data_IF_820331657860
#
_entry.id   IF_820331657860
#
_cell.length_a   1.000
_cell.length_b   1.000
_cell.length_c   1.000
_cell.angle_alpha   90.00
_cell.angle_beta   90.00
_cell.angle_gamma   90.00
#
_symmetry.space_group_name_H-M   'P 1'
#
loop_
_entity.id
_entity.type
_entity.pdbx_description
1 polymer ?
#
# COMPACT_ATOMS: atom_id res chain seq x y z
N UNK A 1 -12.19 3.88 -24.07
CA UNK A 1 -12.92 2.97 -24.16
C UNK A 1 -14.27 3.68 -24.43
N UNK A 2 -15.00 3.12 -25.13
CA UNK A 2 -16.71 3.72 -25.78
C UNK A 2 -17.43 2.74 -24.89
N UNK A 3 -18.27 3.00 -24.46
CA UNK A 3 -19.71 2.27 -23.40
C UNK A 3 -20.02 1.02 -23.90
N UNK A 4 -19.82 0.61 -25.33
CA UNK A 4 -19.96 -0.39 -26.35
C UNK A 4 -19.09 -1.57 -26.39
N UNK A 5 -17.33 -1.05 -26.01
CA UNK A 5 -16.36 -1.60 -25.82
C UNK A 5 -16.25 -2.08 -24.46
N UNK A 6 -16.64 -1.35 -23.30
CA UNK A 6 -16.70 -1.52 -22.41
C UNK A 6 -17.73 -2.86 -21.89
N UNK A 7 -19.23 -2.77 -22.41
CA UNK A 7 -19.94 -4.12 -22.35
C UNK A 7 -20.00 -5.65 -22.94
N UNK A 8 -18.99 -4.98 -24.58
CA UNK A 8 -18.49 -6.33 -24.89
C UNK A 8 -17.39 -6.99 -24.00
N UNK A 9 -16.91 -5.92 -23.61
CA UNK A 9 -15.51 -6.75 -22.58
C UNK A 9 -16.22 -7.29 -21.27
N UNK A 10 -17.10 -6.81 -20.61
CA UNK A 10 -17.69 -7.28 -19.41
C UNK A 10 -18.70 -8.36 -19.65
N UNK A 11 -19.46 -8.59 -21.10
CA UNK A 11 -20.29 -9.52 -21.78
C UNK A 11 -19.23 -10.55 -21.94
N UNK A 12 -17.99 -10.36 -22.54
CA UNK A 12 -16.73 -11.18 -22.72
C UNK A 12 -16.48 -12.19 -20.77
N UNK A 13 -16.13 -11.23 -20.30
CA UNK A 13 -15.92 -11.38 -18.84
C UNK A 13 -16.49 -12.40 -18.34
N UNK A 14 -18.13 -12.12 -18.31
CA UNK A 14 -19.24 -13.02 -18.29
C UNK A 14 -19.18 -14.32 -18.29
N UNK A 15 -19.14 -14.83 -19.83
CA UNK A 15 -18.86 -16.26 -20.55
C UNK A 15 -17.84 -16.97 -19.74
N UNK A 16 -16.57 -16.15 -19.31
CA UNK A 16 -15.31 -16.34 -19.29
C UNK A 16 -15.04 -16.62 -17.30
N UNK A 17 -15.90 -16.12 -17.07
CA UNK A 17 -15.75 -16.38 -15.10
C UNK A 17 -15.83 -17.64 -14.71
N UNK A 18 -16.84 -18.67 -15.48
CA UNK A 18 -17.07 -20.03 -15.18
C UNK A 18 -15.62 -20.71 -15.66
N UNK A 19 -14.28 -20.64 -16.18
CA UNK A 19 -13.34 -20.83 -16.71
C UNK A 19 -11.96 -20.18 -16.19
N UNK A 20 -11.49 -19.06 -15.26
CA UNK A 20 -10.62 -18.37 -14.86
C UNK A 20 -9.81 -19.23 -14.50
N UNK A 21 -10.38 -19.85 -13.42
CA UNK A 21 -9.80 -20.61 -11.87
C UNK A 21 -9.33 -22.24 -13.17
N UNK A 22 -9.85 -22.54 -14.20
CA UNK A 22 -9.76 -23.99 -14.72
C UNK A 22 -7.89 -24.15 -15.27
N UNK A 23 -7.41 -22.91 -15.26
CA UNK A 23 -5.94 -22.55 -15.46
C UNK A 23 -4.94 -23.10 -14.31
N UNK A 24 -5.62 -22.47 -13.07
CA UNK A 24 -4.86 -22.97 -11.57
C UNK A 24 -5.26 -24.26 -10.65
N UNK A 25 -3.97 -25.14 -10.46
CA UNK A 25 -4.34 -25.99 -9.82
C UNK A 25 -4.90 -25.35 -7.82
N UNK A 26 -5.30 -26.83 -7.57
CA UNK A 26 -5.38 -26.57 -5.95
C UNK A 26 -4.50 -26.24 -5.06
N UNK A 27 -3.11 -26.48 -5.42
CA UNK A 27 -1.95 -25.83 -4.84
C UNK A 27 -1.76 -24.42 -5.11
N UNK A 28 -1.61 -23.70 -6.19
CA UNK A 28 -1.80 -22.39 -6.96
C UNK A 28 -2.66 -21.86 -6.44
N UNK A 29 -4.07 -22.36 -5.98
CA UNK A 29 -4.35 -21.05 -4.58
C UNK A 29 -4.90 -21.41 -3.49
N UNK A 30 -3.79 -22.52 -2.86
CA UNK A 30 -3.98 -22.32 -1.80
C UNK A 30 -3.09 -21.13 -1.18
N UNK A 31 -3.78 -20.05 -0.49
CA UNK A 31 -3.42 -18.70 0.32
C UNK A 31 -2.30 -18.70 0.43
N UNK A 32 -2.39 -20.08 1.76
CA UNK A 32 -1.13 -20.12 3.20
C UNK A 32 -0.11 -20.67 2.45
N UNK A 33 -0.27 -21.78 1.85
CA UNK A 33 0.93 -22.02 0.94
C UNK A 33 2.01 -21.17 -0.13
N UNK A 34 1.33 -20.54 -0.59
CA UNK A 34 1.67 -19.20 -1.46
C UNK A 34 2.72 -18.29 -0.69
N UNK A 35 1.71 -17.62 0.53
CA UNK A 35 2.28 -16.71 1.43
C UNK A 35 3.70 -17.88 2.26
N UNK A 36 3.68 -19.23 2.40
CA UNK A 36 4.94 -19.70 3.08
C UNK A 36 5.82 -19.83 2.59
N UNK A 37 5.63 -20.01 0.94
CA UNK A 37 6.86 -19.64 0.04
C UNK A 37 7.25 -18.62 -0.84
N UNK A 38 6.36 -17.68 0.17
CA UNK A 38 7.08 -16.32 -0.22
C UNK A 38 7.96 -15.90 1.05
N UNK A 39 7.48 -16.53 2.54
CA UNK A 39 7.91 -16.25 3.47
C UNK A 39 9.46 -16.91 3.47
N UNK A 40 9.61 -18.30 3.15
CA UNK A 40 10.60 -19.28 2.73
C UNK A 40 12.08 -18.44 1.60
N UNK A 41 11.11 -17.79 0.84
CA UNK A 41 11.74 -17.02 -0.54
C UNK A 41 12.53 -15.51 0.08
N UNK A 42 11.88 -15.07 1.18
CA UNK A 42 12.53 -13.63 1.69
C UNK A 42 13.47 -13.62 2.85
N UNK A 43 13.26 -15.05 3.78
CA UNK A 43 14.32 -15.87 4.75
C UNK A 43 15.50 -16.29 3.87
N UNK A 44 15.59 -16.51 2.94
CA UNK A 44 16.47 -17.04 1.97
C UNK A 44 17.43 -15.83 1.16
N UNK A 45 16.99 -14.25 1.02
CA UNK A 45 17.34 -13.27 0.40
C UNK A 45 17.77 -12.60 1.33
N UNK A 46 18.77 -11.52 0.56
CA UNK A 46 19.23 -10.41 0.87
C UNK A 46 17.93 -9.22 0.94
N UNK A 47 17.75 -8.78 1.94
CA UNK A 47 16.77 -8.06 2.32
C UNK A 47 16.84 -6.47 1.06
N UNK A 48 18.53 -5.91 1.32
CA UNK A 48 18.65 -4.94 0.68
C UNK A 48 18.40 -4.89 -0.71
N UNK A 49 18.89 -6.38 -1.28
CA UNK A 49 17.91 -6.81 -2.78
C UNK A 49 17.00 -6.34 -3.22
N UNK A 50 16.50 -6.85 -1.91
CA UNK A 50 14.94 -7.09 -2.06
C UNK A 50 13.76 -5.76 -2.67
N UNK A 51 14.21 -4.97 -1.47
CA UNK A 51 13.82 -3.72 -0.66
C UNK A 51 14.58 -2.73 -2.47
N UNK A 52 15.50 -2.85 -3.00
CA UNK A 52 15.82 -1.97 -4.08
C UNK A 52 15.54 -2.22 -4.93
N UNK A 53 15.04 -3.77 -5.84
CA UNK A 53 14.30 -4.20 -6.28
C UNK A 53 12.39 -3.49 -6.70
N UNK A 54 12.20 -3.70 -5.65
CA UNK A 54 10.66 -3.25 -4.68
C UNK A 54 10.81 -1.60 -5.23
N UNK A 55 11.72 -1.19 -4.99
CA UNK A 55 11.62 0.28 -5.06
C UNK A 55 11.88 0.97 -6.13
N UNK A 56 12.84 0.20 -6.82
CA UNK A 56 13.39 0.77 -8.54
C UNK A 56 11.30 0.47 -9.41
N UNK A 57 10.90 -0.57 -8.74
CA UNK A 57 9.37 -1.01 -9.86
C UNK A 57 8.68 0.00 -9.43
N UNK A 58 8.39 0.35 -8.08
CA UNK A 58 7.34 1.40 -7.70
C UNK A 58 8.03 2.79 -8.49
N UNK A 59 8.87 3.48 -7.97
CA UNK A 59 9.68 4.07 -8.62
C UNK A 59 9.03 4.62 -10.02
N UNK A 60 9.65 3.39 -10.59
CA UNK A 60 9.11 3.61 -12.45
C UNK A 60 7.62 3.80 -12.90
N UNK A 61 6.97 2.42 -11.92
CA UNK A 61 5.38 2.60 -12.06
C UNK A 61 4.55 4.19 -12.04
N UNK A 62 5.50 4.80 -10.81
CA UNK A 62 4.66 5.97 -10.61
C UNK A 62 5.10 7.12 -11.75
N UNK A 63 6.03 7.08 -12.41
CA UNK A 63 6.81 7.59 -13.12
C UNK A 63 5.69 7.83 -14.56
N UNK A 64 5.51 6.31 -15.06
CA UNK A 64 4.69 6.16 -16.18
C UNK A 64 3.34 6.48 -15.76
N UNK A 65 2.78 6.53 -14.46
CA UNK A 65 1.27 6.84 -13.92
C UNK A 65 1.37 8.04 -14.32
N UNK A 66 2.72 9.15 -14.39
CA UNK A 66 2.61 10.69 -14.12
C UNK A 66 2.49 11.06 -15.68
N UNK A 67 2.63 10.09 -16.96
CA UNK A 67 2.54 10.33 -18.58
C UNK A 67 1.41 10.29 -18.76
N UNK A 68 0.68 11.00 -19.81
CA UNK A 68 -0.28 10.81 -20.61
C UNK A 68 -0.62 10.18 -21.69
N UNK A 69 -0.43 8.39 -21.43
CA UNK A 69 -0.38 7.21 -21.96
C UNK A 69 -1.58 6.76 -21.29
N UNK A 70 -1.94 5.76 -21.85
CA UNK A 70 -3.22 4.78 -21.53
C UNK A 70 -2.56 3.58 -20.89
N UNK A 71 -1.41 3.74 -19.91
CA UNK A 71 -0.08 2.38 -19.29
C UNK A 71 -0.58 2.59 -17.68
N UNK A 72 -1.65 1.58 -17.12
CA UNK A 72 -1.50 1.49 -15.83
C UNK A 72 -0.40 1.50 -14.57
N UNK A 73 0.59 1.67 -15.41
CA UNK A 73 2.15 1.07 -14.59
C UNK A 73 2.89 -0.31 -15.28
N UNK A 74 3.75 -0.94 -14.12
CA UNK A 74 4.54 -1.89 -14.85
C UNK A 74 5.41 -2.17 -13.37
N UNK A 75 5.05 -3.89 -13.50
CA UNK A 75 5.96 -4.53 -12.77
C UNK A 75 4.67 -5.04 -11.62
N UNK A 76 4.63 -5.42 -10.25
CA UNK A 76 4.20 -5.51 -9.18
C UNK A 76 3.45 -4.76 -8.68
N UNK A 77 1.72 -4.87 -8.42
CA UNK A 77 1.19 -3.88 -8.14
C UNK A 77 1.49 -3.13 -6.76
N UNK A 78 0.68 -1.75 -6.55
CA UNK A 78 1.49 -0.67 -5.75
C UNK A 78 1.27 -1.59 -4.56
N UNK A 79 -0.12 -1.95 -4.15
CA UNK A 79 -0.56 -2.63 -3.02
C UNK A 79 0.21 -3.60 -2.22
N UNK A 80 0.57 -4.89 -3.64
CA UNK A 80 1.51 -5.54 -3.54
C UNK A 80 2.99 -5.40 -2.97
N UNK A 81 3.33 -3.96 -3.41
CA UNK A 81 4.93 -3.39 -3.31
C UNK A 81 4.74 -3.28 -1.47
N UNK A 82 3.78 -2.91 -1.17
CA UNK A 82 3.31 -2.17 0.32
C UNK A 82 3.38 -3.61 1.48
N UNK A 83 2.71 -4.97 0.79
CA UNK A 83 2.27 -6.53 1.25
C UNK A 83 4.12 -6.75 1.38
N UNK A 84 4.55 -6.59 0.44
CA UNK A 84 6.20 -7.16 -0.13
C UNK A 84 7.02 -6.40 1.06
N UNK A 85 6.82 -5.34 0.86
CA UNK A 85 7.57 -4.21 2.33
C UNK A 85 7.64 -4.84 3.76
N UNK A 86 6.31 -5.04 3.72
CA UNK A 86 5.32 -5.24 5.01
C UNK A 86 6.15 -7.19 5.70
N UNK A 87 5.62 -7.56 4.56
CA UNK A 87 6.36 -9.17 4.83
C UNK A 87 8.27 -9.38 5.02
N UNK A 88 9.06 -8.09 4.27
CA UNK A 88 10.47 -8.11 4.37
C UNK A 88 10.47 -7.39 6.02
N UNK A 89 9.74 -6.25 6.42
CA UNK A 89 9.64 -5.95 7.48
C UNK A 89 9.66 -6.90 8.70
N UNK A 90 8.87 -7.48 8.87
CA UNK A 90 8.58 -8.61 9.61
C UNK A 90 9.37 -10.18 9.70
N UNK A 91 9.99 -10.20 8.75
CA UNK A 91 11.09 -11.45 8.59
C UNK A 91 11.49 -11.81 9.84
N UNK A 92 12.03 -12.81 10.22
CA UNK A 92 12.91 -12.77 11.39
C UNK A 92 14.25 -12.99 11.15
N UNK A 93 14.43 -13.40 9.93
CA UNK A 93 15.95 -13.72 9.42
C UNK A 93 16.26 -13.41 7.93
N UNK A 94 17.31 -13.20 7.32
CA UNK A 94 17.05 -13.30 6.26
C UNK A 94 18.51 -13.94 5.77
N UNK A 95 18.80 -13.83 4.48
CA UNK A 95 19.72 -14.96 3.66
C UNK A 95 20.73 -14.16 3.14
N UNK A 96 21.79 -14.32 2.24
CA UNK A 96 22.64 -13.84 1.25
C UNK A 96 21.82 -14.16 -0.14
N UNK A 97 21.05 -14.31 -0.59
CA UNK A 97 20.52 -14.79 -2.15
C UNK A 97 20.29 -13.33 -2.66
N UNK A 98 20.84 -13.41 -3.92
CA UNK A 98 20.46 -11.60 -4.72
C UNK A 98 19.62 -12.35 -5.92
N UNK A 99 18.21 -12.26 -5.27
CA UNK A 99 17.01 -12.79 -6.56
C UNK A 99 16.95 -11.47 -7.40
N UNK A 100 16.27 -11.52 -8.59
CA UNK A 100 16.05 -10.86 -10.16
C UNK A 100 14.52 -10.43 -9.25
N UNK A 101 14.13 -9.37 -10.15
CA UNK A 101 13.52 -9.03 -10.23
C UNK A 101 11.94 -9.99 -10.54
N UNK A 102 12.34 -10.70 -11.43
CA UNK A 102 11.18 -11.37 -11.91
C UNK A 102 10.57 -12.39 -10.90
N UNK A 103 11.79 -12.60 -10.10
CA UNK A 103 11.60 -14.24 -8.77
C UNK A 103 10.94 -13.23 -7.99
N UNK A 104 10.77 -12.17 -7.58
CA UNK A 104 9.98 -11.62 -6.48
C UNK A 104 8.73 -10.90 -7.45
N UNK A 105 8.60 -10.43 -8.41
CA UNK A 105 7.14 -10.32 -9.34
C UNK A 105 6.57 -11.74 -9.34
N UNK A 106 7.35 -12.53 -9.50
CA UNK A 106 6.16 -14.05 -9.74
C UNK A 106 5.88 -14.36 -8.35
N UNK A 107 6.62 -14.66 -7.63
CA UNK A 107 6.30 -14.79 -6.25
C UNK A 107 5.19 -14.31 -5.55
N UNK A 108 5.13 -12.48 -5.45
CA UNK A 108 3.81 -11.57 -5.91
C UNK A 108 2.72 -11.57 -6.09
N UNK A 109 3.32 -12.21 -7.29
CA UNK A 109 1.96 -12.32 -8.73
C UNK A 109 1.39 -13.92 -8.22
N UNK A 110 2.05 -14.41 -7.44
CA UNK A 110 1.43 -16.19 -6.60
C UNK A 110 0.62 -15.49 -5.38
N UNK A 111 0.90 -14.95 -4.86
CA UNK A 111 0.17 -14.65 -2.98
C UNK A 111 -1.42 -13.94 -3.84
N UNK A 112 -1.12 -12.93 -5.07
CA UNK A 112 -2.20 -11.97 -5.58
C UNK A 112 -2.90 -13.04 -6.13
N UNK A 113 -2.84 -14.05 -7.11
CA UNK A 113 -3.45 -14.65 -7.81
C UNK A 113 -4.48 -15.57 -6.56
N UNK A 114 -3.79 -16.22 -6.09
CA UNK A 114 -4.11 -17.19 -4.98
C UNK A 114 -5.42 -16.53 -3.96
N UNK A 115 -4.98 -15.15 -3.99
CA UNK A 115 -5.83 -14.24 -2.95
C UNK A 115 -6.91 -14.19 -3.64
N UNK A 116 -6.90 -13.37 -4.86
CA UNK A 116 -8.06 -13.17 -5.80
C UNK A 116 -9.02 -14.33 -6.41
N UNK A 117 -8.49 -15.06 -6.82
CA UNK A 117 -9.18 -16.12 -7.38
C UNK A 117 -9.51 -17.48 -6.48
N UNK A 118 -9.11 -17.57 -5.29
CA UNK A 118 -9.28 -18.56 -4.49
C UNK A 118 -10.71 -18.76 -4.31
N UNK A 119 -11.43 -17.43 -3.97
CA UNK A 119 -13.34 -16.99 -4.07
C UNK A 119 -13.83 -17.67 -5.09
N UNK A 120 -13.37 -17.56 -6.56
CA UNK A 120 -14.06 -18.37 -7.73
C UNK A 120 -14.06 -20.24 -7.92
N UNK A 121 -12.61 -20.31 -7.39
CA UNK A 121 -12.63 -21.98 -7.67
C UNK A 121 -13.55 -22.62 -6.74
N UNK A 122 -14.38 -21.96 -5.67
CA UNK A 122 -15.46 -22.45 -4.64
C UNK A 122 -16.68 -22.43 -6.10
N UNK A 123 -17.24 -21.90 -6.90
CA UNK A 123 -17.82 -21.51 -8.00
C UNK A 123 -18.20 -22.93 -9.03
N UNK A 124 -19.23 -23.49 -8.84
CA UNK A 124 -19.72 -24.63 -9.80
C UNK A 124 -20.66 -23.57 -10.90
N UNK A 125 -19.94 -23.74 -12.49
CA UNK A 125 -21.03 -23.33 -13.02
C UNK A 125 -22.31 -23.76 -13.42
N UNK A 126 -22.53 -24.76 -13.24
CA UNK A 126 -23.35 -25.29 -13.08
C UNK A 126 -24.51 -25.64 -12.03
N UNK A 127 -23.70 -25.98 -11.01
CA UNK A 127 -24.56 -26.42 -9.80
C UNK A 127 -24.76 -25.28 -8.58
N UNK A 128 -23.87 -23.85 -8.74
CA UNK A 128 -23.98 -22.38 -8.12
C UNK A 128 -24.88 -21.80 -7.86
N UNK A 129 -25.66 -21.41 -7.38
CA UNK A 129 -26.82 -20.60 -7.53
C UNK A 129 -26.07 -19.06 -7.76
N UNK A 130 -26.91 -18.39 -8.86
CA UNK A 130 -26.49 -16.90 -9.44
C UNK A 130 -26.44 -16.27 -8.45
N UNK A 131 -27.22 -15.99 -7.07
CA UNK A 131 -26.72 -14.64 -6.38
C UNK A 131 -25.61 -15.57 -5.43
N UNK A 132 -25.34 -16.42 -5.15
CA UNK A 132 -24.22 -16.91 -4.56
C UNK A 132 -22.64 -16.65 -5.74
N UNK A 133 -23.36 -16.63 -7.20
CA UNK A 133 -22.07 -16.36 -8.14
C UNK A 133 -22.12 -15.14 -8.03
N UNK A 134 -22.74 -14.54 -8.19
CA UNK A 134 -22.72 -13.04 -8.24
C UNK A 134 -21.97 -12.37 -6.79
N UNK A 135 -22.17 -12.92 -5.81
CA UNK A 135 -21.62 -12.16 -4.67
C UNK A 135 -20.40 -13.00 -4.25
N UNK A 136 -19.56 -14.08 -5.15
CA UNK A 136 -18.54 -13.94 -5.40
C UNK A 136 -17.45 -13.53 -6.05
N UNK A 137 -18.23 -12.96 -7.61
CA UNK A 137 -17.26 -11.97 -8.44
C UNK A 137 -17.00 -10.86 -7.67
N UNK A 138 -18.58 -10.46 -7.17
CA UNK A 138 -18.08 -8.99 -5.79
C UNK A 138 -17.20 -8.95 -5.17
N UNK A 139 -17.05 -10.19 -4.25
CA UNK A 139 -15.82 -10.64 -3.19
C UNK A 139 -14.58 -10.18 -3.75
N UNK A 140 -14.34 -10.91 -5.10
CA UNK A 140 -13.17 -11.03 -6.21
C UNK A 140 -12.93 -9.61 -6.75
N UNK A 141 -13.20 -8.93 -7.48
CA UNK A 141 -13.52 -7.41 -7.51
C UNK A 141 -13.00 -6.80 -6.48
N UNK A 142 -13.75 -7.06 -5.34
CA UNK A 142 -13.17 -5.79 -4.13
C UNK A 142 -11.68 -6.61 -3.56
N UNK A 143 -11.16 -7.80 -4.29
CA UNK A 143 -9.73 -8.55 -3.23
C UNK A 143 -8.77 -7.95 -4.59
N UNK A 144 -9.39 -7.77 -5.63
CA UNK A 144 -8.66 -7.55 -7.11
C UNK A 144 -8.08 -5.94 -6.65
N UNK A 145 -9.22 -5.25 -6.67
CA UNK A 145 -9.14 -3.83 -6.03
C UNK A 145 -7.86 -3.58 -5.11
N UNK A 146 -7.95 -4.29 -3.63
CA UNK A 146 -7.31 -4.27 -2.71
C UNK A 146 -5.76 -4.55 -2.79
N UNK A 147 -5.88 -5.26 -3.75
CA UNK A 147 -4.33 -5.64 -4.27
C UNK A 147 -3.60 -4.62 -5.57
N UNK A 148 -4.42 -4.32 -6.34
CA UNK A 148 -3.62 -3.27 -6.95
C UNK A 148 -3.76 -2.22 -7.10
N UNK A 149 -4.54 -0.89 -7.29
CA UNK A 149 -4.71 0.27 -7.08
C UNK A 149 -4.82 1.07 -5.70
N UNK A 150 -4.96 0.08 -4.54
CA UNK A 150 -5.74 0.38 -3.56
C UNK A 150 -6.86 1.41 -3.21
N UNK A 151 -6.50 2.46 -2.35
CA UNK A 151 -7.91 3.11 -2.46
C UNK A 151 -6.99 4.63 -3.38
N UNK A 152 -8.02 4.66 -4.40
CA UNK A 152 -7.32 6.08 -5.31
C UNK A 152 -7.29 7.27 -4.12
N UNK A 153 -6.21 7.76 -4.00
CA UNK A 153 -6.26 9.56 -3.66
C UNK A 153 -5.52 10.16 -4.43
N UNK A 154 -6.04 11.29 -4.46
CA UNK A 154 -4.96 12.76 -4.64
C UNK A 154 -3.90 12.82 -3.94
N UNK A 155 -2.99 12.97 -4.77
CA UNK A 155 -1.62 13.31 -3.92
C UNK A 155 -1.56 14.18 -2.81
N UNK A 156 -2.42 14.84 -2.72
CA UNK A 156 -2.33 16.43 -1.41
C UNK A 156 -3.24 16.00 -0.04
N UNK A 157 -4.79 14.59 -0.65
CA UNK A 157 -5.05 14.37 -0.17
C UNK A 157 -5.19 13.87 1.32
N UNK A 158 -3.74 13.07 1.69
CA UNK A 158 -3.42 12.62 2.91
C UNK A 158 -3.07 13.50 4.09
N UNK A 159 -2.06 14.47 3.05
CA UNK A 159 -1.58 15.67 3.84
C UNK A 159 -3.36 16.42 3.79
N UNK A 160 -4.01 16.86 3.72
CA UNK A 160 -5.06 17.82 3.91
C UNK A 160 -6.30 16.62 5.22
N UNK A 161 -6.11 15.71 5.18
CA UNK A 161 -6.70 15.03 6.24
C UNK A 161 -5.98 15.34 7.38
N UNK A 162 -4.54 15.09 7.10
CA UNK A 162 -4.02 14.56 8.60
C UNK A 162 -3.38 16.37 9.15
N UNK A 163 -3.46 17.41 8.40
CA UNK A 163 -3.47 18.52 8.84
C UNK A 163 -4.49 18.90 9.31
N UNK A 164 -6.19 18.43 8.57
CA UNK A 164 -6.84 19.16 9.41
C UNK A 164 -7.20 18.28 10.87
N UNK A 165 -7.15 17.05 10.41
CA UNK A 165 -7.40 16.63 11.84
C UNK A 165 -7.04 16.45 12.72
N UNK A 166 -5.26 16.52 12.91
CA UNK A 166 -4.11 16.90 13.57
C UNK A 166 -3.63 18.66 14.27
N UNK A 167 -4.12 19.17 13.24
CA UNK A 167 -3.58 20.91 13.81
C UNK A 167 -4.25 21.25 15.01
N UNK A 168 -5.62 20.64 15.20
CA UNK A 168 -6.27 21.42 16.84
C UNK A 168 -5.94 20.76 17.61
N UNK A 169 -4.76 19.81 17.85
CA UNK A 169 -4.37 18.82 18.60
C UNK A 169 -2.80 19.02 18.69
N UNK A 170 -2.19 19.67 18.30
CA UNK A 170 -0.92 20.41 18.12
C UNK A 170 -0.16 20.15 19.29
N UNK A 171 -0.40 20.74 20.54
CA UNK A 171 0.03 20.61 21.76
C UNK A 171 0.60 19.09 21.77
N UNK A 172 -0.80 17.79 21.82
CA UNK A 172 -0.67 16.93 22.34
C UNK A 172 0.27 15.87 21.46
N UNK A 173 0.39 16.30 20.20
CA UNK A 173 1.42 15.84 19.48
C UNK A 173 2.86 15.68 19.62
N UNK A 174 2.69 17.07 20.05
CA UNK A 174 4.03 17.41 20.48
C UNK A 174 5.02 16.59 21.63
N UNK A 175 3.78 16.58 22.41
CA UNK A 175 3.88 15.71 23.87
C UNK A 175 4.11 14.31 23.65
N UNK A 176 3.21 13.69 22.59
CA UNK A 176 3.37 12.27 22.37
C UNK A 176 4.32 11.64 21.28
N UNK A 177 4.57 12.76 20.63
CA UNK A 177 5.64 12.11 18.98
C UNK A 177 6.61 13.23 19.09
N UNK A 178 6.91 14.01 19.94
CA UNK A 178 7.80 15.34 19.80
C UNK A 178 7.75 16.06 18.66
N UNK A 179 6.66 16.26 17.80
CA UNK A 179 6.48 17.38 16.58
C UNK A 179 5.01 17.12 16.76
N UNK A 180 4.73 18.71 15.82
CA UNK A 180 3.34 18.02 15.30
C UNK A 180 3.12 17.88 14.02
N UNK A 181 2.10 18.12 13.23
CA UNK A 181 1.36 17.88 12.23
C UNK A 181 2.50 18.83 11.46
N UNK A 182 2.19 19.69 11.45
CA UNK A 182 2.59 20.85 10.80
C UNK A 182 4.28 21.01 10.53
N UNK A 183 4.96 20.53 11.31
CA UNK A 183 6.46 19.93 11.23
C UNK A 183 6.55 18.62 10.81
N UNK A 184 5.37 17.55 10.79
CA UNK A 184 5.36 16.65 10.22
C UNK A 184 5.26 16.80 8.52
N UNK A 185 4.08 17.14 8.12
CA UNK A 185 4.25 17.29 6.85
C UNK A 185 5.34 18.45 5.66
N UNK A 186 6.25 19.06 6.74
CA UNK A 186 7.46 19.66 6.21
C UNK A 186 8.60 18.54 6.12
N UNK A 187 9.04 17.90 6.96
CA UNK A 187 9.46 16.77 7.35
C UNK A 187 9.55 15.75 6.22
N UNK A 188 8.33 15.35 6.20
CA UNK A 188 7.68 14.07 5.03
C UNK A 188 8.01 15.23 3.23
N UNK A 189 7.57 16.10 3.04
CA UNK A 189 8.21 16.80 1.86
C UNK A 189 9.98 17.09 1.72
N UNK A 190 10.63 17.23 2.78
CA UNK A 190 12.26 16.96 2.79
C UNK A 190 12.50 15.74 2.06
N UNK A 191 12.46 14.75 3.28
CA UNK A 191 12.20 13.07 2.75
C UNK A 191 12.17 12.71 0.92
N UNK A 192 10.60 13.17 0.88
CA UNK A 192 10.49 12.79 -0.38
C UNK A 192 11.53 13.19 -1.57
N UNK A 193 11.47 14.51 -1.08
CA UNK A 193 12.56 14.89 -2.22
C UNK A 193 13.75 15.01 -2.15
N UNK A 194 14.57 14.03 -1.04
CA UNK A 194 15.51 13.12 -0.90
C UNK A 194 15.51 12.32 -1.81
N UNK A 195 14.70 11.58 -1.81
CA UNK A 195 14.60 10.26 -2.10
C UNK A 195 14.46 10.21 -3.69
N UNK A 196 13.43 11.19 -3.79
CA UNK A 196 12.97 11.99 -5.59
C UNK A 196 14.23 12.17 -6.54
N UNK A 197 15.46 12.75 -5.52
CA UNK A 197 16.67 13.67 -6.19
C UNK A 197 17.14 12.30 -6.20
N UNK A 198 17.43 11.12 -5.66
CA UNK A 198 18.43 9.79 -5.29
C UNK A 198 17.57 9.03 -6.82
N UNK A 199 16.56 8.55 -6.74
CA UNK A 199 15.79 8.15 -7.74
C UNK A 199 16.04 8.38 -9.19
N UNK A 200 15.89 9.85 -8.99
CA UNK A 200 16.55 10.70 -10.53
C UNK A 200 17.97 10.66 -10.70
N UNK A 201 18.78 10.60 -10.04
CA UNK A 201 19.90 10.37 -10.04
C UNK A 201 20.27 9.42 -11.00
N UNK A 202 19.73 8.11 -9.91
CA UNK A 202 20.08 6.32 -10.48
C UNK A 202 19.81 6.11 -11.40
N UNK A 203 18.07 6.57 -11.28
CA UNK A 203 16.90 5.54 -12.52
C UNK A 203 17.59 6.96 -14.28
N UNK A 204 18.07 8.25 -13.89
CA UNK A 204 17.94 8.58 -15.45
C UNK A 204 19.61 9.24 -15.55
N UNK A 205 20.25 9.50 -14.58
CA UNK A 205 21.40 9.86 -14.97
C UNK A 205 22.53 9.44 -14.92
N UNK A 206 22.68 8.23 -14.48
CA UNK A 206 23.33 7.02 -14.01
C UNK A 206 23.14 5.60 -14.80
N UNK A 207 21.76 5.62 -14.70
CA UNK A 207 21.56 4.17 -15.58
C UNK A 207 21.14 4.30 -17.09
N UNK A 208 20.41 5.45 -17.70
CA UNK A 208 20.23 6.10 -18.54
C UNK A 208 18.74 5.05 -19.22
N UNK A 209 18.00 5.20 -18.56
CA UNK A 209 16.58 4.25 -18.61
C UNK A 209 15.88 5.18 -19.88
N UNK A 210 15.38 4.41 -20.27
CA UNK A 210 14.57 5.48 -22.11
C UNK A 210 13.21 4.73 -21.26
N UNK A 211 12.04 6.12 -20.53
CA UNK A 211 10.92 5.93 -20.94
C UNK A 211 9.67 5.01 -21.78
N UNK A 212 10.39 5.84 -22.93
CA UNK A 212 9.64 5.16 -24.00
C UNK A 212 10.24 3.51 -24.31
N UNK A 213 10.97 2.88 -23.80
CA UNK A 213 11.11 1.46 -23.53
C UNK A 213 9.66 0.72 -22.66
N UNK A 214 9.66 1.61 -21.57
CA UNK A 214 9.02 0.95 -20.23
C UNK A 214 7.18 1.19 -20.34
N UNK A 215 7.16 2.39 -21.00
CA UNK A 215 5.75 2.90 -21.78
C UNK A 215 4.98 2.38 -22.66
N UNK A 216 3.83 1.79 -22.27
CA UNK A 216 2.57 1.19 -23.32
C UNK A 216 1.99 2.08 -23.50
N UNK A 217 1.25 1.72 -25.19
CA UNK A 217 0.39 2.58 -25.61
C UNK A 217 -1.11 1.62 -24.92
N UNK A 218 -1.36 0.62 -24.47
CA UNK A 218 -2.18 -0.16 -24.08
C UNK A 218 -2.53 -0.41 -22.75
N UNK A 219 -3.41 -0.26 -22.05
CA UNK A 219 -3.71 -0.74 -20.20
C UNK A 219 -3.87 -2.31 -20.44
N UNK A 220 -3.83 -3.04 -19.41
CA UNK A 220 -3.42 -4.35 -18.97
C UNK A 220 -4.61 -5.35 -19.32
N UNK A 221 -6.09 -4.22 -19.37
CA UNK A 221 -7.20 -4.90 -19.70
C UNK A 221 -6.97 -5.00 -21.26
N UNK A 222 -7.09 -3.81 -22.39
CA UNK A 222 -6.94 -4.14 -23.55
C UNK A 222 -5.93 -5.30 -23.83
N UNK A 223 -4.77 -5.25 -23.34
CA UNK A 223 -3.71 -6.15 -23.36
C UNK A 223 -4.33 -7.28 -23.07
N UNK A 224 -5.34 -7.95 -22.50
CA UNK A 224 -5.07 -9.58 -21.82
C UNK A 224 -6.44 -9.56 -22.84
N UNK A 225 -7.51 -8.50 -23.46
CA UNK A 225 -8.68 -9.20 -24.21
C UNK A 225 -7.71 -9.25 -25.39
N UNK A 226 -6.84 -8.41 -25.82
CA UNK A 226 -6.26 -9.01 -26.80
C UNK A 226 -5.63 -10.43 -27.32
N UNK A 227 -5.11 -10.28 -25.96
CA UNK A 227 -4.23 -12.20 -26.13
C UNK A 227 -5.72 -13.16 -25.80
N UNK A 228 -6.39 -12.92 -24.96
CA UNK A 228 -7.69 -13.77 -25.59
C UNK A 228 -8.26 -14.38 -27.18
N UNK A 229 -8.54 -12.72 -27.39
CA UNK A 229 -8.92 -12.89 -28.76
C UNK A 229 -7.75 -13.92 -29.72
N UNK A 230 -6.08 -13.66 -29.80
CA UNK A 230 -5.20 -14.27 -30.04
C UNK A 230 -5.18 -16.05 -29.76
N UNK A 231 -5.40 -15.95 -28.88
CA UNK A 231 -5.21 -17.77 -27.99
C UNK A 231 -6.12 -18.46 -27.29
N UNK A 232 -7.71 -17.48 -27.54
CA UNK A 232 -8.90 -18.43 -26.89
C UNK A 232 -9.10 -18.92 -25.70
N UNK A 233 -8.30 -18.16 -24.84
CA UNK A 233 -8.41 -18.81 -23.35
C UNK A 233 -8.14 -17.69 -22.34
N UNK A 234 -8.16 -17.58 -21.18
CA UNK A 234 -7.75 -16.49 -20.29
C UNK A 234 -6.20 -16.76 -19.67
N UNK A 235 -5.35 -15.83 -20.16
CA UNK A 235 -3.53 -16.30 -19.26
C UNK A 235 -4.03 -16.12 -17.84
N UNK A 236 -3.21 -17.30 -17.37
CA UNK A 236 -2.84 -16.81 -15.86
C UNK A 236 -2.03 -15.34 -15.73
N UNK A 237 -1.74 -14.66 -14.77
CA UNK A 237 -1.17 -13.28 -14.65
C UNK A 237 0.54 -13.27 -15.27
N UNK A 238 1.00 -14.74 -14.99
CA UNK A 238 2.51 -15.12 -15.50
C UNK A 238 2.96 -15.10 -16.91
N UNK A 239 1.93 -15.13 -17.26
CA UNK A 239 1.64 -16.14 -18.80
C UNK A 239 2.02 -14.55 -19.63
N UNK A 240 1.09 -13.33 -19.18
CA UNK A 240 0.91 -12.26 -20.19
C UNK A 240 1.40 -11.67 -20.95
N UNK A 241 1.37 -11.26 -22.03
CA UNK A 241 2.45 -11.01 -23.10
C UNK A 241 2.82 -9.48 -21.88
N UNK A 242 2.53 -8.46 -21.62
CA UNK A 242 2.59 -7.04 -20.92
C UNK A 242 3.47 -7.64 -19.53
N UNK A 243 2.98 -8.08 -18.69
CA UNK A 243 3.36 -8.87 -18.05
C UNK A 243 4.85 -8.92 -18.11
N UNK A 244 5.36 -10.36 -19.20
CA UNK A 244 6.62 -10.86 -19.30
C UNK A 244 7.46 -10.03 -19.57
N UNK A 245 6.94 -8.94 -20.60
CA UNK A 245 7.96 -7.76 -21.10
C UNK A 245 8.29 -6.42 -19.78
N UNK A 246 7.40 -7.20 -18.97
CA UNK A 246 7.23 -5.84 -17.69
C UNK A 246 8.87 -5.98 -16.89
N UNK A 247 8.37 -7.55 -16.68
CA UNK A 247 10.01 -8.06 -15.91
C UNK A 247 10.82 -7.67 -16.52
N UNK A 248 11.09 -8.11 -18.07
CA UNK A 248 12.07 -8.22 -18.46
C UNK A 248 13.02 -6.74 -18.73
N UNK A 249 11.78 -5.53 -18.72
CA UNK A 249 12.15 -4.04 -18.76
C UNK A 249 13.01 -3.73 -17.48
N UNK A 250 12.33 -4.10 -16.34
CA UNK A 250 12.35 -4.18 -14.85
C UNK A 250 14.14 -4.94 -14.58
N UNK A 251 14.13 -5.62 -15.60
CA UNK A 251 15.19 -7.00 -14.95
C UNK A 251 16.45 -6.20 -15.34
N UNK A 252 16.31 -6.00 -16.65
CA UNK A 252 17.24 -4.96 -17.73
C UNK A 252 17.46 -3.67 -17.15
N UNK A 253 16.69 -3.03 -16.53
CA UNK A 253 16.42 -1.56 -15.60
C UNK A 253 17.61 -1.82 -14.56
N UNK A 254 17.32 -3.07 -13.68
CA UNK A 254 17.75 -3.00 -12.45
C UNK A 254 19.13 -3.09 -12.71
N UNK A 255 19.59 -4.44 -13.69
CA UNK A 255 21.14 -4.87 -13.96
C UNK A 255 22.40 -3.27 -14.40
N UNK A 256 21.38 -2.02 -14.94
CA UNK A 256 21.93 -1.03 -15.36
C UNK A 256 21.53 -0.27 -13.64
N UNK A 257 21.15 -0.20 -12.53
CA UNK A 257 21.11 0.58 -11.51
C UNK A 257 21.60 -0.23 -10.63
N UNK A 258 21.67 -1.64 -9.93
CA UNK A 258 22.56 -2.31 -9.19
C UNK A 258 23.87 -1.65 -8.53
N UNK A 259 24.29 -1.26 -9.92
CA UNK A 259 26.41 -0.75 -9.99
C UNK A 259 25.81 1.19 -9.01
N UNK A 260 24.64 0.96 -8.58
CA UNK A 260 24.29 2.57 -8.22
C UNK A 260 23.47 2.47 -7.10
N UNK A 261 22.66 1.00 -7.15
CA UNK A 261 21.55 1.13 -5.91
C UNK A 261 21.94 1.50 -4.41
N UNK A 262 23.37 1.40 -3.93
CA UNK A 262 23.80 1.44 -2.75
C UNK A 262 23.33 3.09 -2.70
N UNK A 263 22.93 4.31 -3.63
CA UNK A 263 22.91 5.55 -3.61
C UNK A 263 21.31 5.62 -3.21
N UNK A 264 20.51 4.53 -3.14
CA UNK A 264 19.10 5.01 -2.98
C UNK A 264 18.93 4.68 -1.74
N UNK A 265 20.29 4.37 -0.88
CA UNK A 265 19.82 4.47 0.56
C UNK A 265 20.81 5.61 1.50
N UNK A 266 20.32 6.51 2.16
CA UNK A 266 20.97 7.81 2.78
C UNK A 266 21.38 7.47 4.28
N UNK A 267 22.16 7.81 4.57
CA UNK A 267 22.35 7.77 5.60
C UNK A 267 21.79 8.65 7.04
N UNK A 268 21.36 8.55 8.36
CA UNK A 268 21.01 9.59 9.10
C UNK A 268 21.72 10.77 9.29
N UNK A 269 23.30 10.62 9.26
CA UNK A 269 23.58 12.04 9.40
C UNK A 269 23.95 12.97 8.04
N UNK A 270 23.60 11.90 6.86
CA UNK A 270 23.16 12.87 5.40
C UNK A 270 22.07 13.56 5.79
N UNK A 271 20.79 12.79 6.03
CA UNK A 271 19.84 13.57 6.22
C UNK A 271 19.36 14.90 7.19
N UNK A 272 20.49 14.65 8.73
CA UNK A 272 20.42 15.87 9.34
C UNK A 272 21.44 16.94 8.83
N UNK A 273 22.55 16.72 8.02
CA UNK A 273 23.39 17.42 7.74
C UNK A 273 22.91 18.34 6.59
N UNK A 274 21.49 17.80 5.85
CA UNK A 274 21.46 18.51 5.03
C UNK A 274 19.74 19.29 5.43
N UNK A 275 19.79 18.77 6.50
CA UNK A 275 17.96 19.47 7.07
C UNK A 275 18.29 20.84 6.45
N UNK A 276 17.02 21.78 5.92
CA UNK A 276 16.81 23.38 6.33
C UNK A 276 16.88 23.77 7.43
N UNK A 277 17.72 25.09 7.77
CA UNK A 277 17.92 25.90 8.65
C UNK A 277 16.85 26.62 9.11
N UNK A 278 15.59 26.62 8.78
CA UNK A 278 14.22 26.48 9.25
C UNK A 278 13.23 25.38 10.00
N UNK A 279 13.87 24.36 10.00
CA UNK A 279 13.48 22.86 10.68
C UNK A 279 14.09 22.93 11.88
N UNK A 280 13.17 22.02 12.73
CA UNK A 280 13.94 21.59 13.88
C UNK A 280 14.64 20.54 14.29
N UNK A 281 15.41 20.66 14.42
CA UNK A 281 16.75 19.22 14.17
C UNK A 281 15.95 18.11 15.51
N UNK A 282 15.78 18.58 16.65
CA UNK A 282 15.02 17.92 17.80
C UNK A 282 13.96 16.57 17.28
N UNK A 283 13.07 17.85 16.35
CA UNK A 283 11.82 17.13 15.99
C UNK A 283 11.86 16.55 15.11
N UNK A 284 12.67 16.61 14.08
CA UNK A 284 12.93 16.11 12.73
C UNK A 284 13.56 14.52 13.04
N UNK A 285 14.81 15.08 14.20
CA UNK A 285 15.02 12.87 14.73
C UNK A 285 14.17 12.41 15.18
N UNK A 286 13.01 12.81 16.05
CA UNK A 286 11.62 12.36 16.55
C UNK A 286 10.57 11.57 15.17
N UNK A 287 10.52 12.42 14.61
CA UNK A 287 9.90 12.07 13.30
C UNK A 287 10.55 10.87 12.76
N UNK A 288 12.04 11.35 12.07
CA UNK A 288 12.76 9.92 11.62
C UNK A 288 12.71 8.57 12.51
N UNK A 289 12.80 8.95 14.05
CA UNK A 289 12.56 7.38 14.50
C UNK A 289 11.04 6.99 14.21
N UNK A 290 10.15 7.51 14.83
CA UNK A 290 8.43 7.18 14.78
C UNK A 290 8.55 6.96 13.62
N UNK A 291 9.00 7.50 12.14
CA UNK A 291 8.46 7.05 11.29
C UNK A 291 9.46 6.04 10.54
N UNK A 292 10.39 5.61 11.02
CA UNK A 292 11.25 4.43 10.79
C UNK A 292 11.09 3.01 11.16
N UNK A 293 11.18 2.08 10.49
CA UNK A 293 11.23 0.78 10.42
C UNK A 293 12.59 0.16 10.35
N UNK A 294 13.51 -0.64 11.47
CA UNK A 294 14.55 -1.26 11.28
C UNK A 294 14.01 -3.00 11.17
N UNK A 295 14.71 -2.71 9.79
CA UNK A 295 14.51 -4.53 9.72
C UNK A 295 14.48 -5.60 9.82
N UNK A 296 15.78 -4.95 10.94
CA UNK A 296 17.08 -5.96 11.70
C UNK A 296 16.65 -5.95 12.89
N UNK A 297 15.56 -5.37 13.47
CA UNK A 297 15.13 -5.34 14.93
C UNK A 297 13.47 -5.22 15.20
N UNK A 298 12.62 -5.56 14.25
CA UNK A 298 11.12 -5.68 14.03
C UNK A 298 10.94 -6.76 14.03
N UNK A 299 9.84 -6.89 14.86
CA UNK A 299 9.00 -8.16 14.84
C UNK A 299 7.32 -7.72 15.10
N UNK A 300 6.73 -8.45 14.01
CA UNK A 300 5.26 -8.43 14.08
C UNK A 300 4.61 -9.63 13.63
N UNK A 301 3.18 -9.94 13.28
CA UNK A 301 2.72 -10.62 13.49
C UNK A 301 2.01 -11.27 11.88
N UNK A 302 2.23 -9.99 11.54
CA UNK A 302 1.94 -9.23 9.99
C UNK A 302 2.09 -10.67 9.20
N UNK A 303 0.98 -11.16 8.84
CA UNK A 303 1.29 -12.15 7.46
C UNK A 303 0.30 -12.21 6.05
N UNK A 304 -0.77 -11.34 6.34
CA UNK A 304 -1.98 -11.68 5.37
C UNK A 304 -2.21 -10.17 4.94
N UNK A 305 -2.69 -10.03 3.36
CA UNK A 305 -2.53 -9.06 2.93
C UNK A 305 -3.84 -8.45 3.50
N UNK A 306 -4.76 -8.54 3.87
CA UNK A 306 -5.83 -8.08 4.80
C UNK A 306 -5.49 -7.33 6.51
N UNK A 307 -3.81 -7.66 6.71
CA UNK A 307 -3.39 -7.22 8.04
C UNK A 307 -3.61 -5.99 8.35
N UNK A 308 -2.99 -5.39 9.42
CA UNK A 308 -2.59 -4.58 9.52
C UNK A 308 -1.02 -4.12 9.17
N UNK A 309 -0.34 -3.55 8.27
CA UNK A 309 0.59 -3.62 7.82
C UNK A 309 1.49 -2.75 8.17
N UNK A 310 2.65 -3.23 8.39
CA UNK A 310 3.61 -2.29 9.76
C UNK A 310 3.95 -1.07 8.95
N UNK A 311 4.42 -1.53 7.67
CA UNK A 311 5.06 0.36 7.17
C UNK A 311 4.00 1.30 6.19
N UNK A 312 2.42 0.72 6.55
CA UNK A 312 1.56 2.07 6.88
C UNK A 312 1.71 2.82 8.24
N UNK A 313 2.53 2.50 9.09
CA UNK A 313 2.87 3.23 10.17
C UNK A 313 4.10 3.63 10.15
N UNK A 314 4.71 3.00 9.63
CA UNK A 314 6.75 3.17 10.07
C UNK A 314 7.29 3.09 8.39
N UNK A 315 6.56 3.77 7.30
CA UNK A 315 7.16 3.98 6.35
C UNK A 315 8.45 4.01 5.34
N UNK A 316 9.26 4.45 6.23
CA UNK A 316 10.96 4.85 5.95
C UNK A 316 11.48 3.36 6.38
N UNK A 317 12.25 2.63 5.88
CA UNK A 317 13.19 1.17 5.93
C UNK A 317 14.20 1.38 6.60
N UNK A 318 15.01 0.78 7.76
CA UNK A 318 16.23 1.39 8.07
C UNK A 318 16.83 -0.01 7.92
N UNK A 319 17.97 -0.13 7.49
CA UNK A 319 19.03 -1.16 7.27
C UNK A 319 20.56 -0.77 7.41
N UNK A 320 21.03 -1.26 8.34
CA UNK A 320 22.50 -1.01 9.15
C UNK A 320 22.71 1.02 8.88
N UNK A 321 21.68 1.45 9.88
CA UNK A 321 21.80 3.18 9.89
C UNK A 321 21.53 4.17 8.87
N UNK A 322 21.09 3.43 7.59
CA UNK A 322 20.63 3.75 6.50
C UNK A 322 19.04 3.81 6.14
N UNK A 323 18.35 4.65 5.48
CA UNK A 323 17.19 4.94 4.82
C UNK A 323 16.76 4.87 3.78
N UNK A 324 15.62 4.29 3.55
CA UNK A 324 15.59 4.35 1.95
C UNK A 324 13.63 4.32 2.22
N UNK A 325 13.10 5.33 1.09
CA UNK A 325 11.58 5.22 1.11
C UNK A 325 10.92 4.90 -0.20
N UNK A 326 10.74 3.07 -0.01
CA UNK A 326 10.50 2.19 -1.61
C UNK A 326 9.18 2.35 -1.88
N UNK A 327 8.18 2.97 -1.50
CA UNK A 327 7.33 3.37 -2.15
C UNK A 327 6.88 4.54 -1.44
N UNK A 328 6.73 5.89 -3.11
CA UNK A 328 6.43 6.98 -2.77
C UNK A 328 5.13 7.75 -2.05
N UNK A 329 4.22 6.72 -2.20
CA UNK A 329 3.21 6.82 -1.68
C UNK A 329 2.84 6.56 -0.27
N UNK A 330 3.56 5.92 0.39
CA UNK A 330 3.63 5.69 2.12
C UNK A 330 3.57 6.35 2.92
N UNK A 331 4.58 7.40 2.75
CA UNK A 331 4.79 8.40 3.43
C UNK A 331 3.67 9.08 3.71
N UNK A 332 2.99 9.96 3.02
CA UNK A 332 1.85 10.92 3.10
C UNK A 332 0.63 9.59 3.38
N UNK A 333 0.47 8.46 3.02
CA UNK A 333 -0.43 8.16 3.82
C UNK A 333 0.23 7.61 5.42
N UNK A 334 0.95 7.55 5.86
CA UNK A 334 1.32 7.34 7.16
C UNK A 334 1.16 8.97 8.22
N UNK A 335 1.11 9.73 7.18
CA UNK A 335 0.67 10.92 8.01
C UNK A 335 -0.68 10.95 8.35
N UNK A 336 -2.00 10.17 7.66
CA UNK A 336 -3.06 10.62 8.03
C UNK A 336 -3.45 9.27 8.83
N UNK A 337 -2.86 8.18 8.62
CA UNK A 337 -3.41 7.01 9.85
C UNK A 337 -2.51 7.00 10.61
N UNK A 338 -1.53 6.89 11.19
CA UNK A 338 -0.50 6.42 12.46
C UNK A 338 -1.24 7.44 13.64
N UNK A 339 -1.06 8.93 13.69
CA UNK A 339 -0.83 9.34 14.47
C UNK A 339 -1.65 9.21 15.57
N UNK A 340 -2.92 8.87 14.82
CA UNK A 340 -3.96 8.88 15.71
C UNK A 340 -4.16 7.87 16.87
N UNK A 341 -3.51 6.82 16.52
CA UNK A 341 -2.92 5.75 17.73
C UNK A 341 -2.33 6.29 18.80
N UNK A 342 -1.30 7.30 18.44
CA UNK A 342 -0.43 7.80 19.82
C UNK A 342 -1.18 8.80 20.35
N UNK A 343 -2.29 9.34 19.79
CA UNK A 343 -2.85 10.40 20.83
C UNK A 343 -3.97 9.53 21.61
N UNK A 344 -4.73 8.48 21.63
CA UNK A 344 -5.57 8.06 21.82
C UNK A 344 -4.83 7.21 23.15
N UNK A 345 -3.71 6.71 22.88
CA UNK A 345 -3.14 5.91 23.58
C UNK A 345 -2.27 6.72 24.77
N UNK A 346 -2.27 8.34 25.01
CA UNK A 346 -2.08 9.20 26.05
C UNK A 346 -3.25 9.32 27.02
N UNK A 347 -1.96 9.05 28.24
CA UNK A 347 -3.27 9.11 29.46
C UNK A 347 -4.12 10.46 29.27
N UNK A 348 -5.28 10.06 30.10
CA UNK A 348 -5.86 11.16 30.39
C UNK A 348 -6.57 11.91 28.76
N UNK A 349 -6.25 11.68 27.75
CA UNK A 349 -6.61 12.28 26.16
C UNK A 349 -7.37 11.33 25.59
N UNK A 350 -7.22 10.10 25.30
CA UNK A 350 -7.73 9.30 24.41
C UNK A 350 -9.10 8.50 25.15
N UNK A 351 -8.25 8.55 26.56
CA UNK A 351 -9.77 8.04 27.87
C UNK A 351 -11.18 8.74 28.09
N UNK A 352 -11.92 7.58 28.34
CA UNK A 352 -13.47 8.50 28.49
C UNK A 352 -13.70 9.00 29.73
N UNK A 353 -12.56 8.73 30.53
CA UNK A 353 -12.76 9.10 31.99
C UNK A 353 -11.22 9.86 32.09
N UNK A 354 -10.59 10.60 30.89
CA UNK A 354 -9.86 11.28 31.07
C UNK A 354 -10.23 12.83 31.19
N UNK A 355 -9.31 13.68 31.21
CA UNK A 355 -9.75 14.85 31.09
C UNK A 355 -10.28 15.52 30.12
N UNK A 356 -9.95 15.13 28.72
CA UNK A 356 -10.33 15.16 27.79
C UNK A 356 -11.25 14.25 27.17
N UNK A 357 -12.07 13.40 28.15
CA UNK A 357 -13.31 12.14 27.93
C UNK A 357 -13.66 11.85 26.45
N UNK A 358 -12.08 11.60 25.63
CA UNK A 358 -12.06 10.42 24.81
C UNK A 358 -12.90 11.63 23.38
N UNK A 359 -12.78 12.75 23.97
CA UNK A 359 -12.94 13.82 22.36
C UNK A 359 -12.34 13.82 21.27
N UNK A 360 -11.11 13.47 21.31
CA UNK A 360 -10.85 13.23 20.13
C UNK A 360 -11.21 11.94 19.39
N UNK A 361 -11.49 10.43 19.74
CA UNK A 361 -12.06 9.94 19.28
C UNK A 361 -13.55 9.92 18.42
N UNK A 362 -14.39 10.62 19.35
CA UNK A 362 -15.71 11.23 19.35
C UNK A 362 -15.65 12.17 18.27
N UNK A 363 -14.89 13.37 17.87
CA UNK A 363 -14.51 13.98 16.74
C UNK A 363 -13.91 13.56 15.70
N UNK A 364 -13.08 12.29 15.90
CA UNK A 364 -12.77 12.35 14.27
C UNK A 364 -13.33 12.00 13.46
N UNK A 365 -14.80 10.90 13.75
CA UNK A 365 -16.22 10.36 13.20
C UNK A 365 -16.63 11.56 12.69
N UNK A 366 -17.23 12.75 13.41
CA UNK A 366 -17.93 14.21 12.67
C UNK A 366 -17.04 14.87 12.17
N UNK A 367 -15.45 14.46 12.12
CA UNK A 367 -14.35 15.58 11.24
C UNK A 367 -14.10 14.79 9.51
N UNK A 368 -14.86 13.21 9.90
CA UNK A 368 -14.44 12.58 8.49
C UNK A 368 -15.96 12.96 7.66
N UNK A 369 -16.94 13.09 8.97
CA UNK A 369 -18.41 13.39 8.37
C UNK A 369 -18.42 14.55 7.53
N UNK A 370 -18.16 15.63 8.08
CA UNK A 370 -17.78 17.02 7.69
C UNK A 370 -16.71 17.14 6.75
N UNK A 371 -15.93 16.65 7.02
CA UNK A 371 -15.22 16.71 5.13
C UNK A 371 -15.80 15.69 3.97
N UNK A 372 -16.15 14.66 4.17
CA UNK A 372 -17.28 14.10 3.52
C UNK A 372 -18.12 15.15 2.76
N UNK A 373 -18.75 15.63 3.60
CA UNK A 373 -20.33 16.70 3.52
C UNK A 373 -19.04 17.80 2.55
N UNK A 374 -18.46 18.24 2.58
CA UNK A 374 -17.89 19.30 2.57
C UNK A 374 -17.29 19.37 0.81
N UNK A 375 -16.92 18.11 0.71
CA UNK A 375 -15.94 17.39 -0.63
C UNK A 375 -17.75 17.33 -1.07
N UNK A 376 -18.17 16.55 -1.02
CA UNK A 376 -19.50 16.41 -1.98
C UNK A 376 -20.61 17.62 -2.21
N UNK A 377 -20.35 18.57 -1.18
CA UNK A 377 -21.37 19.73 -1.76
C UNK A 377 -20.35 20.53 -3.04
N UNK A 378 -19.14 20.37 -2.93
CA UNK A 378 -18.29 21.17 -4.07
C UNK A 378 -18.57 20.35 -5.32
N UNK A 379 -19.15 18.70 -5.37
CA UNK A 379 -19.27 18.36 -6.39
C UNK A 379 -20.86 18.50 -7.28
N UNK A 380 -21.60 18.47 -6.10
CA UNK A 380 -23.17 17.58 -6.32
C UNK A 380 -23.56 19.12 -5.40
N UNK A 381 -25.15 19.55 -5.79
CA UNK A 381 -26.35 20.31 -4.95
C UNK A 381 -26.24 19.83 -3.86
N UNK A 382 -26.13 21.11 -2.83
CA UNK A 382 -26.44 20.59 -1.48
C UNK A 382 -27.63 19.47 -0.66
N UNK A 383 -28.48 19.79 -2.12
CA UNK A 383 -29.86 18.96 -1.73
C UNK A 383 -29.64 17.60 -1.95
N UNK A 384 -28.93 17.14 -2.24
CA UNK A 384 -29.07 15.80 -2.87
C UNK A 384 -27.43 14.75 -1.83
N UNK A 385 -26.88 16.24 -0.87
CA UNK A 385 -26.02 15.64 -0.20
C UNK A 385 -26.37 15.51 1.48
N UNK A 386 -26.59 14.01 2.24
CA UNK A 386 -26.93 14.28 3.27
C UNK A 386 -25.51 14.13 4.60
N UNK A 387 -25.97 14.33 6.01
CA UNK A 387 -24.70 14.22 6.75
C UNK A 387 -25.67 13.17 7.29
N UNK A 388 -24.84 11.99 8.04
CA UNK A 388 -25.81 10.98 9.26
C UNK A 388 -26.92 11.79 9.97
N UNK A 389 -27.85 11.13 10.19
CA UNK A 389 -28.98 11.82 10.87
C UNK A 389 -27.96 11.60 12.30
N UNK A 390 -27.98 12.93 13.31
CA UNK A 390 -27.57 12.86 14.90
C UNK A 390 -28.45 11.86 15.38
N UNK A 391 -27.84 10.96 15.18
CA UNK A 391 -28.52 9.63 16.30
C UNK A 391 -28.70 9.94 18.16
N UNK A 392 -30.39 10.27 18.17
CA UNK A 392 -30.23 10.84 19.09
C UNK A 392 -29.31 8.94 20.62
N UNK A 393 -29.49 10.10 21.67
CA UNK A 393 -28.79 9.13 22.81
C UNK A 393 -29.39 8.23 23.08
N UNK A 394 -30.58 7.52 23.21
CA UNK A 394 -31.35 7.12 23.00
C UNK A 394 -31.94 5.89 21.94
N UNK A 395 -31.27 6.52 20.54
CA UNK A 395 -31.43 5.55 19.67
C UNK A 395 -29.68 4.95 19.48
N UNK A 396 -28.62 5.09 19.83
CA UNK A 396 -27.18 4.58 19.59
C UNK A 396 -27.66 3.02 19.92
N UNK A 397 -27.41 2.36 18.59
CA UNK A 397 -27.24 0.67 18.80
C UNK A 397 -26.39 0.61 20.19
N UNK A 398 -26.48 -0.43 20.81
CA UNK A 398 -25.78 -1.33 21.75
C UNK A 398 -24.38 -1.49 21.31
N UNK A 399 -23.79 -1.13 20.35
CA UNK A 399 -23.01 -1.58 19.63
C UNK A 399 -21.93 -1.10 19.97
N UNK A 400 -21.73 -0.08 20.61
CA UNK A 400 -19.70 -0.14 21.82
C UNK A 400 -19.38 -1.23 22.43
N UNK A 401 -20.34 -2.21 22.20
CA UNK A 401 -19.43 -3.77 22.65
C UNK A 401 -18.53 -4.34 22.00
N UNK A 402 -17.74 -3.66 20.65
CA UNK A 402 -17.03 -3.89 19.87
C UNK A 402 -15.31 -3.98 20.78
N UNK A 403 -15.30 -3.11 21.98
CA UNK A 403 -14.37 -2.90 22.47
C UNK A 403 -14.18 -3.92 23.45
N UNK A 404 -14.79 -4.97 23.67
CA UNK A 404 -14.39 -6.08 24.50
C UNK A 404 -13.77 -7.46 24.05
N UNK A 405 -13.70 -7.50 22.23
CA UNK A 405 -13.06 -8.41 21.82
C UNK A 405 -11.58 -7.76 21.41
N UNK A 406 -11.20 -6.70 21.71
CA UNK A 406 -10.07 -5.92 21.59
C UNK A 406 -8.41 -6.48 22.46
N UNK A 407 -9.44 -6.52 23.78
CA UNK A 407 -8.52 -7.05 25.05
C UNK A 407 -8.23 -8.32 25.02
N UNK A 408 -9.16 -8.98 23.98
CA UNK A 408 -8.27 -10.04 24.30
C UNK A 408 -7.43 -10.87 22.75
N UNK A 409 -6.92 -9.41 22.76
CA UNK A 409 -6.17 -9.73 21.57
C UNK A 409 -4.36 -9.55 21.54
N UNK A 410 -4.72 -8.08 22.82
CA UNK A 410 -3.76 -7.36 22.92
C UNK A 410 -3.26 -7.59 24.55
N UNK A 411 -3.60 -8.55 25.65
CA UNK A 411 -3.40 -9.24 26.92
C UNK A 411 -2.55 -9.97 27.05
N UNK A 412 -1.03 -9.33 26.32
CA UNK A 412 -0.40 -10.58 25.64
C UNK A 412 1.29 -10.22 26.29
N UNK A 413 1.26 -8.87 26.75
CA UNK A 413 2.92 -8.67 27.20
C UNK A 413 2.76 -7.69 28.41
N UNK A 414 2.45 -8.97 29.28
CA UNK A 414 3.07 -8.53 31.08
C UNK A 414 3.31 -9.82 31.67
N UNK A 415 4.98 -9.42 31.92
CA UNK A 415 5.89 -10.32 32.60
C UNK A 415 6.79 -11.19 31.77
N UNK A 416 8.05 -10.35 30.93
CA UNK A 416 9.10 -10.99 31.84
C UNK A 416 10.60 -10.17 31.48
#
# INVERSE_FOLDING_TARGET
MDEEEADYILGKLDDYDDRVTDHYDSEELDIEAQIDKLEEFIQDSDPRVLIENIALGAGLSGLISSVPISDDGVGIPPRMCEYLLGKIASAKEYGDEKPKYGEIADKATAVQDAYCYSVLSEIDPYETPDEEKSRKSIKFNLRLREVTAGRFWFWEQPIEVARRAYSPHSDMMVEAVGFNIGQAIKFTRYIEKKFDDLAVKVYFDESNIDMGQISHEKNTMESVVEQINEEGSFPKTTERKDYQRDIKVLEESYEKVSSYSDDLWISEQELLNQLPDDLDQEAFENYLERLSLDITDFESEFRYIDDHNPVHASPILKYNDEFIGAHPGLLRQALMDTFYYDLINMEGYGEVSGEHGGKFGEIWGDYIEDWSYDSLTDLFPQSDVFLNPALSSSEAPQSASFHRELDAVCGGCSNA
#
